data_IF_805253926122
#
_entry.id   IF_805253926122
#
_cell.length_a   1.000
_cell.length_b   1.000
_cell.length_c   1.000
_cell.angle_alpha   90.00
_cell.angle_beta   90.00
_cell.angle_gamma   90.00
#
_symmetry.space_group_name_H-M   'P 1'
#
loop_
_entity.id
_entity.type
_entity.pdbx_description
1 polymer ?
#
# COMPACT_ATOMS: atom_id res chain seq x y z
N UNK A 1 -16.53 5.60 1.72
CA UNK A 1 -15.10 6.01 1.75
C UNK A 1 -15.50 7.05 1.33
N UNK A 2 -14.61 8.59 1.89
CA UNK A 2 -14.35 9.99 0.86
C UNK A 2 -14.42 9.75 -0.68
N UNK A 3 -15.44 10.01 -1.04
CA UNK A 3 -15.18 10.51 -2.70
C UNK A 3 -14.02 10.09 -3.49
N UNK A 4 -13.21 9.74 -2.77
CA UNK A 4 -11.37 10.19 -3.38
C UNK A 4 -10.60 9.29 -2.80
N UNK A 5 -11.48 7.82 -2.55
CA UNK A 5 -10.54 6.86 -1.98
C UNK A 5 -11.45 6.08 -1.67
N UNK A 6 -11.28 5.08 -2.45
CA UNK A 6 -12.03 3.63 -2.41
C UNK A 6 -11.38 2.56 -2.06
N UNK A 7 -11.25 2.18 -0.23
CA UNK A 7 -10.76 0.74 0.13
C UNK A 7 -11.61 -0.28 0.19
N UNK A 8 -10.94 -1.46 0.66
CA UNK A 8 -11.69 -2.30 1.15
C UNK A 8 -12.13 -3.16 -0.13
N UNK A 9 -11.41 -2.64 -1.73
CA UNK A 9 -12.15 -2.99 -2.75
C UNK A 9 -12.34 -4.95 -2.83
N UNK A 10 -11.31 -5.46 -2.18
CA UNK A 10 -11.55 -7.01 -2.27
C UNK A 10 -12.95 -7.03 -1.27
N UNK A 11 -13.29 -6.22 -1.15
CA UNK A 11 -14.82 -6.86 -0.19
C UNK A 11 -16.39 -6.42 -0.72
N UNK A 12 -15.80 -5.11 -0.98
CA UNK A 12 -16.75 -4.39 -1.66
C UNK A 12 -17.29 -4.46 -3.42
N UNK A 13 -15.81 -4.82 -4.05
CA UNK A 13 -16.46 -5.04 -5.30
C UNK A 13 -16.25 -6.20 -5.92
N UNK A 14 -17.37 -7.24 -5.73
CA UNK A 14 -17.31 -8.42 -6.86
C UNK A 14 -16.56 -8.96 -7.81
N UNK A 15 -16.22 -9.96 -7.97
CA UNK A 15 -15.34 -10.60 -8.90
C UNK A 15 -13.93 -9.87 -9.35
N UNK A 16 -13.29 -8.70 -8.35
CA UNK A 16 -12.37 -8.01 -8.46
C UNK A 16 -11.19 -8.97 -8.26
N UNK A 17 -11.22 -10.05 -7.59
CA UNK A 17 -9.82 -10.92 -7.73
C UNK A 17 -9.97 -11.88 -9.00
N UNK A 18 -10.54 -12.23 -9.24
CA UNK A 18 -10.20 -12.50 -10.96
C UNK A 18 -9.72 -11.76 -11.40
N UNK A 19 -10.37 -10.45 -11.85
CA UNK A 19 -10.02 -8.97 -12.30
C UNK A 19 -8.22 -8.99 -12.20
N UNK A 20 -7.94 -8.83 -11.07
CA UNK A 20 -6.80 -8.77 -10.19
C UNK A 20 -5.78 -9.69 -11.18
N UNK A 21 -6.14 -11.22 -10.81
CA UNK A 21 -5.51 -12.25 -11.48
C UNK A 21 -5.51 -11.93 -13.13
N UNK A 22 -6.54 -12.07 -13.85
CA UNK A 22 -6.60 -12.23 -15.12
C UNK A 22 -5.56 -10.67 -15.92
N UNK A 23 -5.37 -9.13 -14.84
CA UNK A 23 -4.65 -8.36 -15.49
C UNK A 23 -3.13 -8.98 -14.53
N UNK A 24 -3.10 -10.11 -14.38
CA UNK A 24 -1.50 -10.36 -13.85
C UNK A 24 -0.78 -10.03 -12.84
N UNK A 25 -1.42 -9.55 -12.06
CA UNK A 25 -0.99 -8.71 -10.45
C UNK A 25 -0.93 -9.75 -9.57
N UNK A 26 -1.38 -11.11 -9.36
CA UNK A 26 -1.24 -12.11 -8.91
C UNK A 26 0.56 -12.49 -9.08
N UNK A 27 0.46 -12.34 -10.97
CA UNK A 27 2.17 -13.25 -10.88
C UNK A 27 2.98 -12.14 -10.51
N UNK A 28 2.97 -10.53 -11.07
CA UNK A 28 3.88 -9.73 -10.67
C UNK A 28 4.10 -9.79 -8.97
N UNK A 29 3.04 -10.15 -7.95
CA UNK A 29 3.77 -10.51 -6.63
C UNK A 29 4.13 -11.20 -6.64
N UNK A 30 3.56 -12.58 -7.28
CA UNK A 30 4.46 -14.14 -6.94
C UNK A 30 5.96 -13.76 -7.52
N UNK A 31 6.07 -13.03 -8.69
CA UNK A 31 7.42 -12.74 -9.00
C UNK A 31 8.44 -12.48 -8.34
N UNK A 32 7.64 -11.15 -7.81
CA UNK A 32 8.70 -10.41 -6.36
C UNK A 32 8.75 -10.48 -5.36
N UNK A 33 7.58 -11.74 -4.94
CA UNK A 33 8.19 -12.35 -3.38
C UNK A 33 8.97 -13.81 -3.61
N UNK A 34 8.62 -14.46 -4.67
CA UNK A 34 9.50 -15.70 -4.97
C UNK A 34 8.43 -17.08 -4.75
N UNK A 35 7.16 -16.44 -4.46
CA UNK A 35 6.34 -17.95 -3.73
C UNK A 35 5.03 -17.59 -4.36
N UNK A 36 3.95 -18.34 -4.54
CA UNK A 36 2.64 -18.49 -4.84
C UNK A 36 2.03 -16.83 -3.49
N UNK A 37 1.40 -16.01 -4.33
CA UNK A 37 0.94 -14.76 -3.58
C UNK A 37 -0.71 -14.53 -3.86
N UNK A 38 -0.92 -13.86 -2.93
CA UNK A 38 -2.55 -13.43 -2.79
C UNK A 38 -2.68 -12.03 -2.50
N UNK A 39 -3.98 -11.62 -3.00
CA UNK A 39 -4.26 -10.09 -2.58
C UNK A 39 -4.93 -10.19 -1.64
N UNK A 40 -3.90 -9.33 -0.25
CA UNK A 40 -4.47 -8.69 0.96
C UNK A 40 -5.49 -7.83 1.29
N UNK A 41 -4.97 -6.93 0.32
CA UNK A 41 -5.69 -5.45 0.14
C UNK A 41 -5.27 -4.70 -0.89
N UNK A 42 -6.91 -4.11 -0.75
CA UNK A 42 -7.02 -3.65 -2.35
C UNK A 42 -7.64 -1.94 -1.87
N UNK A 43 -6.81 -0.98 -2.23
CA UNK A 43 -7.56 0.73 -2.17
C UNK A 43 -7.25 1.52 -3.57
N UNK A 44 -8.35 1.71 -4.52
CA UNK A 44 -8.17 2.82 -5.27
C UNK A 44 -7.79 4.36 -4.71
N UNK A 45 -7.21 4.80 -5.02
CA UNK A 45 -6.60 6.41 -4.97
C UNK A 45 -7.31 7.29 -6.07
N UNK A 46 -8.26 8.21 -6.43
CA UNK A 46 -8.75 8.63 -6.88
C UNK A 46 -8.24 10.39 -7.00
N UNK A 47 -7.27 10.88 -7.20
CA UNK A 47 -7.03 12.55 -6.84
C UNK A 47 -7.45 13.37 -8.12
N UNK A 48 -8.20 14.49 -7.89
CA UNK A 48 -8.92 15.10 -8.85
C UNK A 48 -8.37 16.58 -8.63
N UNK A 49 -8.75 17.43 -9.25
CA UNK A 49 -8.45 18.97 -8.97
C UNK A 49 -9.36 19.33 -7.92
N UNK A 50 -10.32 18.89 -7.57
CA UNK A 50 -11.29 19.40 -6.07
C UNK A 50 -10.71 18.68 -4.88
N UNK A 51 -9.97 17.72 -4.84
CA UNK A 51 -9.01 16.81 -3.94
C UNK A 51 -7.66 16.26 -4.09
N UNK A 52 -6.36 17.92 -3.83
CA UNK A 52 -5.13 17.64 -4.19
C UNK A 52 -5.12 17.50 -2.85
N UNK A 53 -4.84 16.38 -1.77
CA UNK A 53 -4.16 16.64 -0.35
C UNK A 53 -3.08 15.96 -0.60
N UNK A 54 -2.08 16.06 0.32
CA UNK A 54 -0.35 15.68 0.64
C UNK A 54 -0.87 14.23 1.21
N UNK A 55 -0.08 13.31 1.17
CA UNK A 55 0.07 12.35 1.91
C UNK A 55 1.50 12.58 2.28
N UNK A 56 1.62 12.60 3.60
CA UNK A 56 2.82 13.35 4.33
C UNK A 56 3.70 11.76 3.91
N UNK A 57 5.25 11.97 4.87
CA UNK A 57 5.87 11.15 4.66
C UNK A 57 5.64 9.73 5.76
N UNK A 58 5.76 8.50 5.76
CA UNK A 58 4.96 7.42 6.23
C UNK A 58 5.32 6.15 5.63
N UNK A 59 5.07 5.02 6.89
CA UNK A 59 5.55 3.58 5.85
C UNK A 59 3.87 2.78 6.05
N UNK A 60 3.80 2.19 5.39
CA UNK A 60 2.27 1.13 5.14
C UNK A 60 2.14 -0.10 6.27
N UNK A 61 2.21 0.39 7.44
CA UNK A 61 2.16 -0.53 8.84
C UNK A 61 0.76 -1.28 9.25
N UNK A 62 -0.04 -0.83 8.59
CA UNK A 62 -1.54 -1.03 8.88
C UNK A 62 -2.05 -2.29 8.03
N UNK A 63 -2.06 -3.41 8.34
CA UNK A 63 -2.74 -4.81 7.53
C UNK A 63 -4.45 -5.30 8.11
N UNK A 64 -5.33 -5.49 6.86
CA UNK A 64 -6.06 -6.44 7.39
C UNK A 64 -6.77 -7.87 8.04
N UNK A 65 -7.13 -8.17 9.36
CA UNK A 65 -6.72 -9.28 9.44
C UNK A 65 -8.51 -9.67 9.53
N UNK A 66 -8.81 -11.16 9.75
CA UNK A 66 -10.00 -11.87 9.73
C UNK A 66 -10.98 -11.26 10.92
N UNK A 67 -10.06 -11.36 11.94
CA UNK A 67 -10.44 -10.51 13.68
C UNK A 67 -9.49 -10.54 14.24
N UNK A 68 -9.65 -9.90 15.74
CA UNK A 68 -8.40 -9.83 16.60
C UNK A 68 -8.62 -10.85 17.33
N UNK A 69 -6.78 -11.15 17.61
CA UNK A 69 -6.64 -12.12 18.34
C UNK A 69 -5.31 -11.73 19.60
N UNK A 70 -5.02 -12.70 20.51
CA UNK A 70 -4.32 -11.78 21.16
C UNK A 70 -2.83 -12.44 20.84
N UNK A 71 -1.76 -12.14 19.65
CA UNK A 71 -0.78 -12.85 18.88
C UNK A 71 0.23 -12.01 19.70
N UNK A 72 1.18 -11.96 20.48
CA UNK A 72 2.70 -11.32 20.45
C UNK A 72 2.92 -10.34 19.88
N UNK A 73 3.34 -9.39 19.83
CA UNK A 73 3.79 -8.30 18.82
C UNK A 73 2.67 -7.60 17.93
N UNK A 74 1.56 -8.37 17.46
CA UNK A 74 0.25 -7.46 16.91
C UNK A 74 -0.33 -6.64 17.70
N UNK A 75 0.02 -5.11 16.94
CA UNK A 75 -0.36 -3.79 17.89
C UNK A 75 -1.07 -2.70 17.06
N UNK A 76 -1.68 -1.76 17.62
CA UNK A 76 -2.33 -1.01 17.01
C UNK A 76 -4.15 -1.25 16.50
N UNK A 77 -4.21 -2.30 17.17
CA UNK A 77 -5.20 -2.84 16.40
C UNK A 77 -6.94 -2.19 16.29
N UNK A 78 -7.55 -1.95 15.38
CA UNK A 78 -8.55 -1.29 15.39
C UNK A 78 -9.71 -1.54 14.13
N UNK A 79 -10.75 -1.31 14.10
CA UNK A 79 -11.92 -2.23 13.26
C UNK A 79 -12.44 -0.24 12.40
N UNK A 80 -12.60 -0.78 11.29
CA UNK A 80 -12.67 0.15 10.17
C UNK A 80 -13.43 -0.78 9.18
N UNK A 81 -14.79 -0.18 8.66
CA UNK A 81 -16.03 -0.96 8.25
C UNK A 81 -16.02 -1.74 8.23
N UNK A 82 -15.90 -2.64 9.43
CA UNK A 82 -16.44 -3.90 9.75
C UNK A 82 -15.40 -5.04 9.60
N UNK A 83 -14.36 -4.66 9.32
CA UNK A 83 -12.66 -5.29 8.90
C UNK A 83 -11.52 -4.55 10.35
N UNK A 84 -11.25 -5.81 11.07
CA UNK A 84 -10.56 -5.64 11.72
C UNK A 84 -9.40 -5.39 10.75
N UNK A 85 -8.08 -4.31 11.61
CA UNK A 85 -7.11 -4.20 11.29
C UNK A 85 -6.07 -3.87 12.48
N UNK A 86 -4.70 -4.30 11.83
CA UNK A 86 -3.82 -4.76 13.05
C UNK A 86 -2.14 -3.95 12.34
N UNK A 87 -1.51 -3.59 13.21
CA UNK A 87 0.34 -3.23 12.91
C UNK A 87 0.49 -4.40 13.38
N UNK A 88 0.92 -5.13 12.45
CA UNK A 88 2.11 -6.46 12.58
C UNK A 88 3.66 -6.09 12.94
N UNK A 89 4.34 -7.41 13.64
CA UNK A 89 5.34 -7.41 13.50
C UNK A 89 6.32 -6.93 12.46
N UNK A 90 8.20 -6.29 12.47
CA UNK A 90 8.06 -6.07 11.22
C UNK A 90 8.58 -7.20 10.49
N UNK A 91 8.87 -8.17 10.56
CA UNK A 91 9.28 -9.65 10.15
C UNK A 91 7.83 -9.72 9.50
N UNK A 92 6.72 -9.77 9.93
CA UNK A 92 5.77 -10.14 8.88
C UNK A 92 5.52 -9.02 7.71
N UNK A 93 5.63 -7.84 8.06
CA UNK A 93 5.93 -6.83 6.82
C UNK A 93 6.72 -6.21 5.87
N UNK A 94 7.66 -7.26 6.32
CA UNK A 94 9.06 -7.18 5.40
C UNK A 94 8.93 -8.47 4.23
N UNK A 95 7.22 -9.10 4.38
CA UNK A 95 7.42 -10.62 3.89
C UNK A 95 5.90 -10.13 3.01
N UNK A 96 5.98 -8.63 2.94
CA UNK A 96 4.99 -8.45 2.01
C UNK A 96 5.10 -7.58 0.80
N UNK A 97 4.57 -7.56 -0.18
CA UNK A 97 4.66 -6.52 -1.67
C UNK A 97 3.58 -5.71 -1.61
N UNK A 98 3.65 -4.59 -2.32
CA UNK A 98 2.68 -3.26 -2.11
C UNK A 98 2.90 -3.31 -4.30
N UNK A 99 1.44 -3.46 -4.37
CA UNK A 99 1.71 -3.20 -5.95
C UNK A 99 1.05 -1.82 -6.22
N UNK A 100 1.71 -0.88 -6.85
CA UNK A 100 1.12 0.53 -7.08
C UNK A 100 0.59 0.80 -8.76
N UNK A 101 -0.41 0.11 -8.73
CA UNK A 101 -0.80 0.30 -10.67
C UNK A 101 -1.67 1.93 -10.93
N UNK A 102 -0.81 2.35 -12.27
CA UNK A 102 -1.17 3.35 -12.19
C UNK A 102 -2.17 3.37 -13.45
N UNK A 103 -3.48 4.40 -13.27
CA UNK A 103 -4.56 4.12 -14.31
C UNK A 103 -4.40 5.52 -14.89
N UNK A 104 -3.61 6.16 -15.02
CA UNK A 104 -3.56 7.37 -15.80
C UNK A 104 -1.79 7.74 -15.47
N UNK A 105 -1.35 8.80 -15.97
CA UNK A 105 0.32 9.19 -16.21
C UNK A 105 0.64 9.74 -15.05
N UNK A 106 1.52 9.70 -14.19
CA UNK A 106 1.64 10.17 -12.75
C UNK A 106 3.25 11.09 -13.38
N UNK A 107 3.55 11.97 -13.67
CA UNK A 107 5.10 12.48 -13.96
C UNK A 107 5.54 13.14 -12.69
N UNK A 108 6.89 13.21 -12.67
CA UNK A 108 7.47 14.07 -11.03
C UNK A 108 6.60 15.24 -10.89
N UNK A 109 6.21 16.16 -12.27
CA UNK A 109 5.75 17.10 -11.61
C UNK A 109 3.68 17.26 -11.35
N UNK A 110 3.36 16.24 -11.40
CA UNK A 110 2.20 15.54 -11.04
C UNK A 110 1.98 14.84 -9.06
N UNK A 111 2.69 15.07 -8.06
CA UNK A 111 2.45 14.54 -7.10
C UNK A 111 2.57 12.95 -7.13
N UNK A 112 3.87 12.55 -8.25
CA UNK A 112 4.40 11.39 -8.23
C UNK A 112 4.64 10.64 -6.75
N UNK A 113 4.49 9.36 -6.40
CA UNK A 113 5.29 8.71 -5.44
C UNK A 113 6.75 9.06 -5.36
N UNK A 114 7.12 9.85 -4.38
CA UNK A 114 8.50 9.95 -3.47
C UNK A 114 8.93 8.80 -2.13
N UNK A 115 9.92 8.07 -2.63
CA UNK A 115 10.86 7.14 -1.79
C UNK A 115 11.95 7.43 -1.26
N UNK A 116 12.40 7.15 -0.15
CA UNK A 116 13.90 7.10 0.89
C UNK A 116 14.02 5.82 -0.27
N UNK A 117 15.42 5.50 -0.71
CA UNK A 117 15.94 4.47 -1.32
C UNK A 117 16.23 3.78 0.18
N UNK A 118 16.00 2.13 0.19
CA UNK A 118 16.78 1.69 1.25
C UNK A 118 16.15 2.01 2.89
N UNK A 119 15.37 2.31 2.82
CA UNK A 119 14.64 2.77 3.87
C UNK A 119 14.04 1.94 4.63
N UNK A 120 13.59 1.42 3.62
CA UNK A 120 12.89 -0.45 4.36
C UNK A 120 13.80 -1.48 5.40
N UNK A 121 14.73 -1.03 4.66
CA UNK A 121 15.69 -2.15 5.81
C UNK A 121 15.71 -1.92 7.05
N UNK A 122 15.46 -0.66 7.79
CA UNK A 122 15.63 0.24 8.64
C UNK A 122 14.45 -0.23 9.39
N UNK A 123 13.09 -1.00 9.44
CA UNK A 123 12.16 -1.82 9.75
C UNK A 123 10.95 -0.75 9.96
N UNK A 124 10.48 -0.73 11.05
CA UNK A 124 9.25 -0.07 11.56
C UNK A 124 10.17 1.08 12.36
N UNK A 125 9.82 2.60 11.78
CA UNK A 125 10.76 3.94 12.03
C UNK A 125 9.38 4.68 12.82
N UNK A 126 9.72 5.34 13.93
CA UNK A 126 8.98 6.27 14.53
C UNK A 126 8.78 7.74 13.78
N UNK A 127 7.64 7.88 14.20
CA UNK A 127 7.14 9.33 13.46
C UNK A 127 7.66 10.30 13.54
N UNK A 128 8.68 10.70 14.34
CA UNK A 128 9.82 11.47 14.53
C UNK A 128 10.95 11.39 14.15
N UNK A 129 11.44 10.06 13.65
CA UNK A 129 12.22 9.72 12.58
C UNK A 129 12.32 9.97 11.17
N UNK A 130 10.51 9.90 10.82
CA UNK A 130 10.07 9.93 9.96
C UNK A 130 10.20 11.07 9.43
N UNK A 131 9.72 12.35 9.98
CA UNK A 131 9.37 13.52 9.87
C UNK A 131 11.38 14.35 9.70
N UNK A 132 11.80 13.37 10.24
CA UNK A 132 13.50 14.17 10.36
C UNK A 132 14.36 13.98 9.23
N UNK A 133 13.71 12.78 8.51
CA UNK A 133 14.32 13.02 6.76
C UNK A 133 14.48 13.89 6.23
N UNK A 134 15.85 14.23 6.00
CA UNK A 134 15.98 15.16 4.40
C UNK A 134 15.26 14.93 3.74
N UNK A 135 14.60 16.17 3.00
CA UNK A 135 13.81 16.27 1.84
C UNK A 135 14.86 15.86 0.15
N UNK A 136 15.79 15.83 0.77
CA UNK A 136 16.98 15.11 -0.60
C UNK A 136 17.10 14.37 -0.69
N UNK A 137 16.82 13.21 0.34
CA UNK A 137 16.97 11.63 0.68
C UNK A 137 16.08 11.41 -0.55
N UNK A 138 14.53 11.87 -0.14
CA UNK A 138 13.67 11.10 -1.43
C UNK A 138 14.16 11.60 -3.02
N UNK A 139 14.04 10.10 -3.78
CA UNK A 139 13.94 10.17 -4.77
C UNK A 139 12.20 10.26 -5.73
N UNK A 140 12.29 10.70 -6.59
CA UNK A 140 10.91 10.63 -7.55
C UNK A 140 10.48 9.80 -8.24
N UNK A 141 9.97 8.49 -7.86
CA UNK A 141 9.30 7.68 -8.67
C UNK A 141 7.52 8.24 -10.05
N UNK A 142 8.37 8.29 -11.15
CA UNK A 142 7.30 8.89 -11.93
C UNK A 142 7.11 7.25 -13.05
N UNK A 143 5.77 7.34 -13.18
CA UNK A 143 4.95 6.10 -13.60
C UNK A 143 4.18 6.68 -14.66
N UNK A 144 3.61 6.05 -16.07
CA UNK A 144 3.08 6.05 -16.97
C UNK A 144 1.63 4.95 -16.53
N UNK A 145 0.59 5.63 -17.97
CA UNK A 145 -0.04 5.02 -17.82
C UNK A 145 0.02 3.28 -17.87
N UNK A 146 -0.65 2.10 -16.81
CA UNK A 146 -0.07 0.76 -17.06
C UNK A 146 1.03 0.75 -16.34
N UNK A 147 1.95 1.54 -15.84
CA UNK A 147 2.81 1.05 -14.99
C UNK A 147 2.77 0.65 -13.33
N UNK A 148 3.55 -0.06 -13.71
CA UNK A 148 3.33 -1.05 -11.51
C UNK A 148 4.49 -0.46 -11.11
N UNK A 149 4.57 -0.18 -10.20
CA UNK A 149 5.48 0.41 -9.01
C UNK A 149 5.57 -0.87 -8.19
N UNK A 150 6.30 -1.47 -7.67
CA UNK A 150 6.88 -2.77 -6.75
C UNK A 150 7.20 -2.19 -5.75
N UNK A 151 6.92 -1.93 -4.10
CA UNK A 151 7.82 -1.47 -2.98
C UNK A 151 7.29 -2.33 -2.00
N UNK A 152 8.03 -2.05 -1.15
CA UNK A 152 7.95 -2.98 0.19
C UNK A 152 6.66 -1.89 1.39
N UNK A 153 6.06 -2.63 1.94
CA UNK A 153 5.32 -1.83 2.74
C UNK A 153 6.04 -1.03 3.96
N UNK A 154 7.35 -1.31 4.18
CA UNK A 154 7.89 -0.92 5.19
C UNK A 154 8.79 0.57 4.33
N UNK A 155 9.16 0.80 3.60
CA UNK A 155 9.49 2.03 2.74
C UNK A 155 9.37 3.58 2.87
N UNK A 156 9.61 4.24 3.43
CA UNK A 156 9.85 5.48 3.86
C UNK A 156 8.85 6.36 2.33
N UNK A 157 7.89 6.30 1.94
CA UNK A 157 7.06 7.16 1.13
C UNK A 157 6.18 8.38 1.06
N UNK A 158 6.14 9.33 0.56
CA UNK A 158 5.22 10.64 0.11
C UNK A 158 4.92 10.79 -0.88
N UNK A 159 3.77 11.33 -0.72
CA UNK A 159 3.20 11.89 -2.09
C UNK A 159 2.91 13.36 -2.23
N UNK A 160 3.33 14.04 -2.85
CA UNK A 160 3.09 15.83 -2.52
C UNK A 160 1.73 16.14 -3.61
N UNK A 161 1.75 17.47 -3.17
CA UNK A 161 0.44 18.00 -4.14
C UNK A 161 0.83 18.03 -5.67
N UNK A 162 0.06 17.81 -6.57
CA UNK A 162 0.09 18.24 -7.56
C UNK A 162 0.11 19.72 -7.78
N UNK A 163 0.82 19.88 -8.82
CA UNK A 163 0.92 21.58 -9.18
C UNK A 163 -0.09 21.06 -10.61
N UNK A 164 -0.16 20.48 -11.15
CA UNK A 164 -1.34 20.76 -12.27
C UNK A 164 -2.46 19.25 -12.31
N UNK A 165 -3.34 19.82 -11.53
CA UNK A 165 -4.25 18.82 -10.97
C UNK A 165 -5.37 18.32 -12.03
N UNK A 166 -4.86 17.01 -12.37
CA UNK A 166 -5.63 16.34 -13.63
C UNK A 166 -6.36 14.75 -12.80
N UNK A 167 -7.04 14.39 -14.06
CA UNK A 167 -7.66 13.07 -12.72
C UNK A 167 -6.19 12.24 -12.61
N UNK A 168 -6.41 11.87 -11.59
CA UNK A 168 -4.96 10.75 -11.41
C UNK A 168 -5.53 9.00 -10.62
N UNK A 169 -6.02 8.47 -10.90
CA UNK A 169 -6.31 6.98 -10.53
C UNK A 169 -4.85 5.89 -9.87
N UNK A 170 -4.67 5.49 -8.74
CA UNK A 170 -3.76 4.30 -8.54
C UNK A 170 -4.55 3.61 -7.71
N UNK A 171 -4.14 2.00 -8.24
CA UNK A 171 -4.78 0.91 -7.38
C UNK A 171 -3.38 0.81 -7.00
N UNK A 172 -3.76 1.00 -5.79
CA UNK A 172 -2.54 0.22 -4.21
C UNK A 172 -3.19 -1.43 -3.96
N UNK A 173 -2.17 -2.46 -4.27
CA UNK A 173 -2.68 -3.90 -3.84
C UNK A 173 -1.66 -4.28 -2.85
N UNK A 174 -2.25 -4.97 -1.57
CA UNK A 174 -0.91 -5.42 -0.90
C UNK A 174 -0.86 -6.58 -1.08
N UNK A 175 0.01 -8.04 -1.32
CA UNK A 175 0.30 -8.82 -1.66
C UNK A 175 0.98 -9.84 -0.34
N UNK A 176 0.79 -11.15 0.21
CA UNK A 176 1.18 -12.20 0.48
C UNK A 176 1.65 -13.53 0.05
N UNK A 177 2.08 -14.08 0.64
CA UNK A 177 2.88 -15.25 0.48
C UNK A 177 2.36 -16.33 1.87
N UNK A 178 2.39 -16.32 2.52
CA UNK A 178 1.94 -16.69 3.72
C UNK A 178 1.07 -16.02 4.54
N UNK A 179 0.22 -16.80 6.01
CA UNK A 179 -0.33 -16.04 6.98
C UNK A 179 0.89 -15.32 7.60
N UNK A 180 0.44 -14.26 8.67
CA UNK A 180 1.02 -13.24 9.39
C UNK A 180 1.72 -13.77 10.74
N UNK A 181 0.94 -14.84 11.06
CA UNK A 181 1.34 -15.72 12.58
C UNK A 181 0.59 -16.34 12.96
N UNK A 182 0.67 -17.08 14.51
CA UNK A 182 0.04 -18.37 15.06
C UNK A 182 -1.63 -17.29 15.21
N UNK A 183 -2.32 -18.43 14.84
CA UNK A 183 -4.09 -17.48 14.87
C UNK A 183 -4.56 -16.45 14.45
N UNK A 184 -3.46 -15.59 13.53
CA UNK A 184 -4.24 -14.62 13.31
C UNK A 184 -3.55 -14.80 11.52
N UNK A 185 -5.08 -14.54 10.81
CA UNK A 185 -5.19 -15.02 8.93
C UNK A 185 -5.48 -13.54 8.47
N UNK A 186 -4.72 -13.05 7.81
CA UNK A 186 -5.14 -12.14 6.78
C UNK A 186 -6.64 -12.35 6.42
N UNK A 187 -7.60 -10.73 6.42
CA UNK A 187 -8.79 -11.19 5.31
C UNK A 187 -8.26 -11.26 4.60
N UNK A 188 -8.65 -11.98 3.83
CA UNK A 188 -8.86 -12.82 2.47
C UNK A 188 -10.16 -13.11 1.94
N UNK A 189 -10.62 -12.41 0.98
CA UNK A 189 -12.20 -13.11 0.59
C UNK A 189 -12.24 -14.67 0.09
#
# INVERSE_FOLDING_TARGET
GDAYAIRNLLWEVPGIKAILAQLGFDQLATDALGFPAYPISATMFDKTSGANWIVPAHQDLIMPVECRVDEPGFTGWKTKLGVAYVEPPTEVLSRLVALRAHLDDCPATNGALEVVPGSHQKGKLQDGDILAIDSTLFSVCSAALGDVLLMSPLIVHRSTASKTPVHRRVLHLVYACEQPGVGVRWKCV
#
